data_IF_256223643990
#
_entry.id   IF_256223643990
#
_cell.length_a   1.000
_cell.length_b   1.000
_cell.length_c   1.000
_cell.angle_alpha   90.00
_cell.angle_beta   90.00
_cell.angle_gamma   90.00
#
_symmetry.space_group_name_H-M   'P 1'
#
loop_
_entity.id
_entity.type
_entity.pdbx_description
1 polymer ?
#
# COMPACT_ATOMS: atom_id res chain seq x y z
N UNK A 1 -50.94 5.25 7.66
CA UNK A 1 -49.99 4.02 6.71
C UNK A 1 -48.80 4.83 6.12
N UNK A 2 -47.68 4.82 7.27
CA UNK A 2 -46.60 5.04 6.69
C UNK A 2 -45.63 3.74 5.80
N UNK A 3 -45.46 3.43 4.39
CA UNK A 3 -44.79 2.37 4.23
C UNK A 3 -43.29 3.15 4.46
N UNK A 4 -42.70 2.35 5.03
CA UNK A 4 -41.09 2.20 5.22
C UNK A 4 -40.19 1.71 3.75
N UNK A 5 -39.20 2.79 3.66
CA UNK A 5 -38.51 1.91 2.55
C UNK A 5 -37.41 1.25 3.26
N UNK A 6 -37.22 -0.05 2.90
CA UNK A 6 -35.49 -1.11 3.25
C UNK A 6 -34.59 -0.38 2.76
N UNK A 7 -33.68 0.09 3.52
CA UNK A 7 -32.44 0.54 3.24
C UNK A 7 -30.93 -0.25 4.09
N UNK A 8 -31.16 -1.49 3.62
CA UNK A 8 -30.04 -2.07 4.46
C UNK A 8 -29.06 -3.50 3.60
N UNK A 9 -29.31 -3.20 2.56
CA UNK A 9 -28.56 -4.46 1.75
C UNK A 9 -27.60 -4.80 0.84
N UNK A 10 -27.22 -3.27 0.26
CA UNK A 10 -26.43 -2.79 -0.44
C UNK A 10 -25.27 -3.64 -0.12
N UNK A 11 -24.17 -2.90 1.00
CA UNK A 11 -23.06 -3.02 1.31
C UNK A 11 -22.79 -4.96 1.79
N UNK A 12 -23.74 -5.73 2.56
CA UNK A 12 -23.78 -6.83 2.56
C UNK A 12 -23.57 -7.74 1.43
N UNK A 13 -24.21 -7.05 0.13
CA UNK A 13 -24.37 -7.92 -1.12
C UNK A 13 -23.34 -7.46 -1.73
N UNK A 14 -22.55 -6.83 -1.57
CA UNK A 14 -21.08 -6.77 -2.46
C UNK A 14 -20.13 -7.85 -1.92
N UNK A 15 -20.04 -7.62 -0.34
CA UNK A 15 -19.55 -8.82 0.27
C UNK A 15 -19.71 -9.96 0.39
N UNK A 16 -20.52 -10.43 0.27
CA UNK A 16 -21.26 -11.52 0.03
C UNK A 16 -21.13 -11.91 -1.27
N UNK A 17 -20.84 -11.17 -2.60
CA UNK A 17 -20.40 -11.47 -3.61
C UNK A 17 -18.82 -11.63 -4.12
N UNK A 18 -18.71 -10.97 -3.41
CA UNK A 18 -16.81 -10.96 -3.34
C UNK A 18 -16.32 -12.27 -3.08
N UNK A 19 -17.30 -12.96 -1.78
CA UNK A 19 -16.96 -14.01 -1.18
C UNK A 19 -16.84 -15.12 -2.06
N UNK A 20 -18.00 -15.40 -2.87
CA UNK A 20 -18.77 -16.72 -3.49
C UNK A 20 -18.44 -16.52 -4.97
N UNK A 21 -18.73 -15.35 -5.25
CA UNK A 21 -19.27 -15.17 -6.74
C UNK A 21 -18.04 -15.84 -7.77
N UNK A 22 -18.37 -16.07 -8.84
CA UNK A 22 -17.57 -16.82 -10.27
C UNK A 22 -16.84 -15.14 -11.01
N UNK A 23 -15.44 -15.52 -11.94
CA UNK A 23 -14.72 -14.86 -12.01
C UNK A 23 -15.44 -13.34 -12.92
N UNK A 24 -16.70 -13.80 -13.71
CA UNK A 24 -17.67 -12.82 -13.76
C UNK A 24 -18.65 -12.14 -13.40
N UNK A 25 -19.32 -12.50 -12.36
CA UNK A 25 -19.69 -11.68 -11.11
C UNK A 25 -18.67 -11.00 -10.32
N UNK A 26 -17.39 -11.36 -10.37
CA UNK A 26 -16.20 -10.36 -9.12
C UNK A 26 -16.05 -9.19 -10.17
N UNK A 27 -15.85 -9.17 -11.39
CA UNK A 27 -15.70 -8.25 -12.41
C UNK A 27 -17.17 -7.73 -12.39
N UNK A 28 -18.20 -7.61 -12.50
CA UNK A 28 -19.12 -7.18 -12.70
C UNK A 28 -19.40 -6.12 -11.74
N UNK A 29 -19.06 -6.53 -10.33
CA UNK A 29 -19.51 -5.90 -8.91
C UNK A 29 -18.20 -4.57 -8.84
N UNK A 30 -17.72 -4.58 -9.94
CA UNK A 30 -16.44 -3.33 -10.45
C UNK A 30 -16.58 -2.66 -11.18
N UNK A 31 -17.56 -3.04 -11.82
CA UNK A 31 -17.98 -2.26 -13.17
C UNK A 31 -18.46 -0.63 -12.49
N UNK A 32 -19.30 -0.39 -11.86
CA UNK A 32 -19.76 1.04 -10.84
C UNK A 32 -18.76 1.59 -10.75
N UNK A 33 -17.75 1.41 -9.91
CA UNK A 33 -16.18 1.75 -9.69
C UNK A 33 -15.14 2.30 -10.92
N UNK A 34 -15.29 1.38 -11.52
CA UNK A 34 -14.25 1.49 -12.84
C UNK A 34 -14.97 2.67 -13.69
N UNK A 35 -16.29 2.38 -13.63
CA UNK A 35 -17.06 3.79 -14.33
C UNK A 35 -16.91 5.12 -14.01
N UNK A 36 -16.89 4.93 -12.64
CA UNK A 36 -17.03 5.94 -11.86
C UNK A 36 -15.53 7.06 -12.15
N UNK A 37 -14.14 6.16 -11.75
CA UNK A 37 -13.17 6.39 -12.02
C UNK A 37 -12.88 6.88 -13.37
N UNK A 38 -13.53 6.71 -14.66
CA UNK A 38 -13.25 6.71 -15.59
C UNK A 38 -13.98 8.13 -16.07
N UNK A 39 -15.20 8.50 -15.64
CA UNK A 39 -15.71 9.42 -15.54
C UNK A 39 -14.93 10.70 -14.77
N UNK A 40 -14.19 10.72 -13.68
CA UNK A 40 -13.46 11.34 -12.61
C UNK A 40 -12.09 11.50 -13.60
N UNK A 41 -11.53 10.87 -14.46
CA UNK A 41 -9.98 10.96 -14.60
C UNK A 41 -10.46 10.03 -16.02
N UNK A 42 -10.69 10.33 -17.22
CA UNK A 42 -10.72 9.96 -18.61
C UNK A 42 -8.86 9.06 -18.82
N UNK A 43 -8.17 9.37 -18.11
CA UNK A 43 -6.55 8.90 -18.40
C UNK A 43 -6.29 7.65 -17.63
N UNK A 44 -7.57 7.66 -16.92
CA UNK A 44 -7.25 6.55 -16.05
C UNK A 44 -7.40 4.99 -16.85
N UNK A 45 -8.57 4.69 -17.28
CA UNK A 45 -8.31 3.66 -18.68
C UNK A 45 -7.71 3.55 -19.12
N UNK A 46 -6.56 4.15 -19.93
CA UNK A 46 -5.49 3.94 -20.85
C UNK A 46 -4.35 3.77 -19.88
N UNK A 47 -4.28 4.43 -18.92
CA UNK A 47 -3.34 3.82 -17.53
C UNK A 47 -3.26 2.69 -17.39
N UNK A 48 -5.08 2.25 -16.90
CA UNK A 48 -5.42 0.94 -16.23
C UNK A 48 -4.88 -0.40 -17.17
N UNK A 49 -5.23 0.01 -18.77
CA UNK A 49 -4.73 -1.09 -19.59
C UNK A 49 -3.49 -1.39 -20.06
N UNK A 50 -2.83 -0.13 -20.09
CA UNK A 50 -1.57 -0.14 -20.89
C UNK A 50 -0.36 -0.32 -19.08
N UNK A 51 -0.49 0.15 -18.35
CA UNK A 51 0.41 0.03 -17.32
C UNK A 51 0.85 -1.21 -16.30
N UNK A 52 -0.13 -2.20 -17.25
CA UNK A 52 -0.35 -3.81 -16.72
C UNK A 52 0.57 -4.20 -17.42
N UNK A 53 1.05 -3.47 -18.70
CA UNK A 53 1.82 -4.57 -19.49
C UNK A 53 3.78 -3.92 -19.55
N UNK A 54 4.46 -4.64 -19.87
CA UNK A 54 6.22 -3.91 -19.41
C UNK A 54 6.17 -3.05 -21.36
N UNK A 55 5.89 -3.03 -22.27
CA UNK A 55 5.44 -2.27 -23.71
C UNK A 55 4.95 -0.78 -22.72
N UNK A 56 3.87 -1.15 -22.52
CA UNK A 56 2.91 0.40 -21.90
C UNK A 56 3.49 1.55 -21.16
N UNK A 57 4.23 0.27 -20.07
CA UNK A 57 5.48 0.72 -18.78
C UNK A 57 6.40 1.60 -19.74
N UNK A 58 7.05 1.33 -20.73
CA UNK A 58 8.12 1.50 -21.39
C UNK A 58 8.03 2.57 -21.97
N UNK A 59 6.87 2.26 -22.96
CA UNK A 59 6.59 3.76 -23.65
C UNK A 59 6.47 5.09 -22.96
N UNK A 60 5.08 4.74 -22.07
CA UNK A 60 5.13 5.99 -21.37
C UNK A 60 6.44 6.60 -20.34
N UNK A 61 7.32 5.60 -20.50
CA UNK A 61 8.89 6.21 -19.76
C UNK A 61 9.65 6.93 -20.57
N UNK A 62 9.59 6.82 -21.87
CA UNK A 62 10.24 7.85 -22.93
C UNK A 62 9.59 9.43 -22.76
N UNK A 63 8.55 9.19 -21.98
CA UNK A 63 8.09 11.06 -22.00
C UNK A 63 8.68 11.11 -20.63
N UNK A 64 9.39 10.44 -19.96
CA UNK A 64 9.83 10.89 -18.32
C UNK A 64 11.23 11.99 -18.27
N UNK A 65 10.53 12.87 -17.83
CA UNK A 65 11.50 14.04 -17.91
C UNK A 65 12.55 13.43 -16.86
N UNK A 66 13.58 13.98 -17.26
CA UNK A 66 14.96 14.12 -16.39
C UNK A 66 14.89 14.26 -15.12
N UNK A 67 15.45 13.69 -13.97
CA UNK A 67 15.50 14.02 -12.35
C UNK A 67 16.88 15.22 -12.79
N UNK A 68 16.28 16.21 -12.06
CA UNK A 68 18.01 17.31 -11.23
C UNK A 68 18.30 16.73 -10.27
N UNK A 69 19.66 16.59 -9.57
CA UNK A 69 19.75 16.33 -8.25
C UNK A 69 19.24 17.49 -7.44
N UNK A 70 18.83 17.01 -5.77
CA UNK A 70 18.03 17.98 -5.26
C UNK A 70 19.93 18.50 -4.85
N UNK A 71 19.69 19.95 -4.58
CA UNK A 71 20.61 20.59 -3.68
C UNK A 71 21.22 20.45 -2.05
N UNK A 72 19.59 19.95 -1.17
CA UNK A 72 19.75 19.51 -0.26
C UNK A 72 19.73 18.22 0.41
N UNK A 73 19.70 17.16 -0.63
CA UNK A 73 20.15 15.91 -0.33
C UNK A 73 20.85 15.20 0.81
N UNK A 74 21.27 16.56 1.13
CA UNK A 74 22.39 16.08 2.47
C UNK A 74 21.74 16.65 3.87
N UNK A 75 20.18 17.20 4.02
CA UNK A 75 19.57 17.63 4.95
C UNK A 75 18.65 16.65 5.03
N UNK A 76 18.79 15.37 4.63
CA UNK A 76 18.01 14.06 5.38
C UNK A 76 18.61 13.60 6.34
N UNK A 77 17.02 12.92 7.03
CA UNK A 77 17.14 12.45 8.48
C UNK A 77 17.67 10.65 7.87
N UNK A 78 17.88 10.16 6.90
CA UNK A 78 18.64 9.31 6.86
C UNK A 78 19.92 8.67 6.63
N UNK A 79 21.08 9.14 7.43
CA UNK A 79 22.09 9.29 7.44
C UNK A 79 23.31 7.72 6.84
N UNK A 80 23.82 8.18 5.95
CA UNK A 80 24.80 7.45 5.34
C UNK A 80 24.37 6.42 4.22
N UNK A 81 22.85 6.80 3.97
CA UNK A 81 22.08 6.28 2.81
C UNK A 81 22.68 7.29 1.21
N UNK A 82 23.32 5.83 0.87
CA UNK A 82 23.43 6.72 -0.72
C UNK A 82 22.37 6.52 -1.77
N UNK A 83 22.12 7.70 -2.35
CA UNK A 83 20.73 7.42 -3.19
C UNK A 83 21.00 6.52 -4.26
N UNK A 84 22.40 6.79 -5.03
CA UNK A 84 22.70 5.73 -6.25
C UNK A 84 22.08 4.52 -6.02
N UNK A 85 23.40 4.08 -5.07
CA UNK A 85 22.92 2.49 -4.28
C UNK A 85 21.49 2.32 -4.69
N UNK A 86 20.77 3.19 -3.37
CA UNK A 86 18.66 2.69 -3.40
C UNK A 86 18.48 2.46 -4.69
N UNK A 87 18.58 3.96 -6.14
CA UNK A 87 18.44 3.25 -7.31
C UNK A 87 18.77 2.37 -7.81
N UNK A 88 19.71 1.81 -8.15
CA UNK A 88 20.54 0.71 -8.59
C UNK A 88 19.72 -0.57 -8.28
N UNK A 89 19.71 -0.57 -6.45
CA UNK A 89 18.79 -1.54 -5.66
C UNK A 89 17.47 -1.93 -6.41
N UNK A 90 16.74 -0.73 -6.36
CA UNK A 90 14.99 -0.56 -7.45
C UNK A 90 15.48 -1.11 -8.45
N UNK A 91 15.92 -0.74 -9.45
CA UNK A 91 15.57 -1.42 -10.78
C UNK A 91 16.60 -2.61 -10.60
N UNK A 92 17.32 -2.92 -9.75
CA UNK A 92 17.87 -4.59 -10.12
C UNK A 92 17.01 -5.20 -9.21
N UNK A 93 16.42 -4.99 -8.37
CA UNK A 93 15.84 -6.29 -7.29
C UNK A 93 14.18 -5.77 -7.41
N UNK A 94 13.86 -4.26 -7.10
CA UNK A 94 12.95 -3.58 -6.95
C UNK A 94 12.57 -3.50 -5.54
N UNK A 95 13.35 -3.42 -4.89
CA UNK A 95 13.70 -3.40 -3.13
C UNK A 95 14.78 -3.10 -3.17
N UNK A 96 15.06 -1.81 -1.52
CA UNK A 96 16.25 -1.90 -0.72
C UNK A 96 15.47 -1.58 0.22
N UNK A 97 15.94 -2.14 1.25
CA UNK A 97 15.78 -1.92 2.77
C UNK A 97 17.22 -1.95 3.24
N UNK A 98 16.99 -0.86 4.51
CA UNK A 98 18.27 -0.23 5.14
C UNK A 98 18.29 1.02 5.25
N UNK A 99 16.56 1.95 5.33
CA UNK A 99 16.58 2.81 5.43
C UNK A 99 15.94 3.22 7.22
N UNK A 100 17.21 3.58 7.75
CA UNK A 100 16.75 3.83 9.64
C UNK A 100 16.16 5.51 9.53
N UNK A 101 15.03 4.74 10.50
CA UNK A 101 14.37 6.32 10.78
C UNK A 101 14.95 6.95 12.12
N UNK A 102 15.21 7.74 12.72
CA UNK A 102 15.97 7.97 13.27
C UNK A 102 14.82 7.61 14.84
N UNK A 103 15.15 7.22 16.65
CA UNK A 103 14.49 7.08 17.54
C UNK A 103 13.51 8.22 17.59
N UNK A 104 13.77 9.81 17.83
CA UNK A 104 12.81 10.39 17.98
C UNK A 104 12.02 10.76 16.77
N UNK A 105 12.33 9.94 15.51
CA UNK A 105 10.95 10.11 14.14
C UNK A 105 9.84 9.20 14.56
N UNK A 106 10.36 7.74 14.96
CA UNK A 106 9.37 6.62 14.84
C UNK A 106 8.66 6.59 16.23
N UNK A 107 9.62 6.70 17.44
CA UNK A 107 8.74 7.31 18.54
C UNK A 107 7.40 8.12 18.78
N UNK A 108 7.71 9.19 17.80
CA UNK A 108 7.10 10.34 17.57
C UNK A 108 5.44 9.69 16.84
N UNK A 109 5.71 9.24 16.12
CA UNK A 109 4.68 8.52 15.17
C UNK A 109 3.92 7.39 15.89
N UNK A 110 4.57 6.43 16.61
CA UNK A 110 4.15 5.04 17.20
C UNK A 110 3.46 6.02 18.18
N UNK A 111 3.56 7.15 19.26
CA UNK A 111 3.17 7.44 20.66
C UNK A 111 1.70 8.25 19.63
N UNK A 112 1.82 9.01 18.48
CA UNK A 112 0.70 9.79 17.99
C UNK A 112 -0.30 8.41 17.65
N UNK A 113 0.17 7.71 17.10
CA UNK A 113 -0.74 6.83 16.86
C UNK A 113 -1.26 5.68 18.02
N UNK A 114 -0.89 5.88 19.42
CA UNK A 114 -1.24 5.29 20.35
C UNK A 114 -2.40 5.74 21.00
N UNK A 115 -2.49 7.05 20.79
CA UNK A 115 -3.13 8.06 21.71
C UNK A 115 -4.01 8.67 20.78
N UNK A 116 -4.31 8.37 19.68
CA UNK A 116 -5.43 9.31 18.59
C UNK A 116 -6.02 8.09 17.97
N UNK A 117 -7.55 7.85 17.75
CA UNK A 117 -8.04 6.95 17.45
C UNK A 117 -7.88 6.60 15.51
N UNK A 118 -8.09 5.35 15.30
CA UNK A 118 -8.48 5.16 13.87
C UNK A 118 -9.48 4.25 13.84
N UNK A 119 -9.24 3.99 12.00
CA UNK A 119 -10.64 3.78 11.50
C UNK A 119 -10.66 2.07 11.11
N UNK A 120 -11.44 1.53 11.32
CA UNK A 120 -11.25 0.00 11.35
C UNK A 120 -11.39 -0.32 9.89
N UNK A 121 -10.74 -1.02 8.72
CA UNK A 121 -10.96 -1.74 7.77
C UNK A 121 -11.19 -0.36 6.73
N UNK A 122 -10.57 0.33 6.71
CA UNK A 122 -11.08 1.52 5.88
C UNK A 122 -12.31 2.21 5.91
N UNK A 123 -13.24 2.23 7.02
CA UNK A 123 -14.18 2.42 7.22
C UNK A 123 -15.00 3.26 8.50
N UNK A 124 -14.45 4.68 7.82
CA UNK A 124 -14.43 5.82 8.69
C UNK A 124 -15.95 5.81 9.96
N UNK A 125 -17.14 4.84 9.94
CA UNK A 125 -17.48 4.61 11.00
C UNK A 125 -17.45 3.83 12.14
N UNK A 126 -16.55 3.02 11.44
CA UNK A 126 -15.29 1.74 12.90
C UNK A 126 -14.52 2.66 13.38
N UNK A 127 -14.87 3.85 14.07
CA UNK A 127 -13.68 4.27 14.76
C UNK A 127 -13.77 3.85 16.57
N UNK A 128 -12.36 3.60 16.71
CA UNK A 128 -11.91 2.95 17.61
C UNK A 128 -10.48 3.50 18.21
N UNK A 129 -9.88 3.44 20.06
CA UNK A 129 -8.64 3.31 19.74
C UNK A 129 -7.98 2.01 19.62
N UNK A 130 -6.47 1.84 19.52
CA UNK A 130 -5.95 1.07 19.40
C UNK A 130 -6.18 -0.40 20.22
N UNK A 131 -5.78 0.94 21.44
CA UNK A 131 -5.40 -0.49 22.72
C UNK A 131 -7.07 -1.14 23.08
N UNK A 132 -7.71 -0.60 22.25
CA UNK A 132 -8.98 -1.25 22.64
C UNK A 132 -10.07 -1.80 21.46
N UNK A 133 -8.85 -2.59 20.88
CA UNK A 133 -9.25 -3.37 19.45
C UNK A 133 -10.38 -4.49 19.83
N UNK A 134 -9.86 -5.15 20.84
CA UNK A 134 -11.07 -6.71 21.45
C UNK A 134 -12.21 -5.98 21.42
N UNK A 135 -11.84 -4.78 22.00
CA UNK A 135 -13.54 -4.30 22.46
C UNK A 135 -14.14 -3.74 21.77
N UNK A 136 -13.73 -2.96 20.85
CA UNK A 136 -14.24 -2.22 19.46
C UNK A 136 -14.72 -3.62 18.40
N UNK A 137 -13.80 -4.97 18.53
CA UNK A 137 -14.48 -5.82 17.67
C UNK A 137 -16.12 -6.20 17.77
N UNK A 138 -15.30 -6.53 19.34
CA UNK A 138 -17.11 -7.26 19.99
C UNK A 138 -18.47 -5.82 19.98
N UNK A 139 -18.09 -4.51 20.03
CA UNK A 139 -18.80 -3.41 19.71
C UNK A 139 -19.57 -3.47 18.28
N UNK A 140 -18.29 -3.68 17.51
CA UNK A 140 -18.77 -4.02 16.22
C UNK A 140 -19.44 -4.95 15.58
N UNK A 141 -19.19 -5.79 16.49
CA UNK A 141 -19.70 -7.58 16.23
C UNK A 141 -19.43 -8.16 14.42
N UNK A 142 -17.85 -7.81 14.50
CA UNK A 142 -16.75 -7.93 13.48
C UNK A 142 -15.56 -8.22 13.62
N UNK A 143 -14.45 -8.65 12.96
CA UNK A 143 -13.11 -8.22 12.81
C UNK A 143 -12.26 -7.27 12.54
N UNK A 144 -11.39 -6.74 13.51
CA UNK A 144 -10.86 -5.38 12.33
C UNK A 144 -9.38 -5.73 11.86
N UNK A 145 -9.23 -6.25 11.30
CA UNK A 145 -7.74 -6.51 10.36
C UNK A 145 -7.09 -5.41 10.43
N UNK A 146 -7.60 -4.41 10.22
CA UNK A 146 -6.32 -3.06 10.51
C UNK A 146 -7.53 -1.98 10.84
N UNK A 147 -6.61 -0.95 10.98
CA UNK A 147 -6.82 0.66 11.77
C UNK A 147 -6.01 1.69 11.28
N UNK A 148 -7.07 2.42 10.26
CA UNK A 148 -6.31 3.48 9.37
C UNK A 148 -6.22 4.95 10.33
N UNK A 149 -5.10 5.89 10.17
CA UNK A 149 -5.49 7.07 10.44
C UNK A 149 -6.03 8.07 9.99
N UNK A 150 -5.59 7.60 8.22
CA UNK A 150 -6.25 8.65 6.93
C UNK A 150 -5.47 10.57 7.57
N UNK A 151 -6.16 11.14 6.92
CA UNK A 151 -6.16 12.83 7.05
C UNK A 151 -5.36 12.84 9.04
N UNK A 152 -5.55 12.57 9.90
CA UNK A 152 -5.11 12.67 11.23
C UNK A 152 -3.45 12.43 11.00
N UNK A 153 -3.19 11.85 10.49
CA UNK A 153 -1.27 11.34 10.24
C UNK A 153 -0.99 12.83 9.82
N UNK A 154 -1.45 13.68 9.58
CA UNK A 154 -1.07 14.50 8.75
C UNK A 154 -0.87 15.54 9.92
N UNK A 155 -1.37 15.60 11.53
CA UNK A 155 -1.26 16.69 12.33
C UNK A 155 0.22 15.76 13.44
N UNK A 156 0.69 14.84 12.88
CA UNK A 156 2.51 14.32 13.28
C UNK A 156 3.13 14.80 12.35
N UNK A 157 4.17 15.85 13.14
CA UNK A 157 5.66 16.35 11.86
C UNK A 157 6.36 15.44 12.02
N UNK A 158 6.59 14.74 13.03
CA UNK A 158 7.35 13.75 12.11
C UNK A 158 6.97 12.66 11.31
N UNK A 159 5.96 12.55 10.96
CA UNK A 159 5.10 11.98 9.61
C UNK A 159 5.32 13.02 8.78
N UNK A 160 5.21 14.18 8.62
CA UNK A 160 5.51 15.21 7.95
C UNK A 160 6.93 15.40 7.25
N UNK A 161 8.05 15.32 8.34
CA UNK A 161 8.93 15.21 8.33
C UNK A 161 9.26 14.09 7.43
N UNK A 162 9.21 12.77 7.45
CA UNK A 162 9.55 11.93 6.45
C UNK A 162 8.96 12.20 5.01
N UNK A 163 8.02 12.17 4.64
CA UNK A 163 7.49 13.00 3.62
C UNK A 163 7.94 13.65 2.75
N UNK A 164 8.49 14.93 3.28
CA UNK A 164 9.29 15.89 2.95
C UNK A 164 10.88 15.22 2.98
N UNK A 165 11.65 14.36 3.35
CA UNK A 165 12.77 14.30 3.37
C UNK A 165 13.04 14.16 2.09
N UNK A 166 14.72 14.97 1.93
CA UNK A 166 15.05 15.62 0.79
C UNK A 166 15.59 13.88 0.11
N UNK A 167 16.18 13.23 0.76
CA UNK A 167 16.34 12.11 0.02
C UNK A 167 15.69 11.05 -0.25
N UNK A 168 13.92 10.74 0.25
CA UNK A 168 13.01 10.22 -0.64
C UNK A 168 12.90 11.00 -1.65
N UNK A 169 12.48 12.39 -1.66
CA UNK A 169 12.38 13.02 -2.82
C UNK A 169 13.28 12.48 -4.18
N UNK A 170 14.32 12.89 -4.14
CA UNK A 170 15.85 12.52 -4.74
C UNK A 170 15.55 10.87 -4.95
N UNK A 171 15.22 9.94 -4.23
CA UNK A 171 15.09 8.48 -4.70
C UNK A 171 14.32 8.66 -5.55
N UNK A 172 12.99 8.84 -5.44
CA UNK A 172 11.40 8.99 -6.25
C UNK A 172 11.55 9.56 -7.38
N UNK A 173 12.45 10.82 -8.06
CA UNK A 173 12.94 11.73 -8.87
C UNK A 173 13.71 10.83 -9.78
N UNK A 174 14.84 10.22 -9.20
CA UNK A 174 15.49 9.28 -9.77
C UNK A 174 15.09 7.68 -10.31
N UNK A 175 14.13 7.28 -9.57
CA UNK A 175 13.12 6.39 -10.28
C UNK A 175 12.11 6.60 -10.61
N UNK A 176 11.48 7.58 -10.97
CA UNK A 176 10.23 7.44 -11.37
C UNK A 176 10.33 8.93 -12.67
N UNK A 177 11.14 9.42 -12.38
CA UNK A 177 11.74 10.54 -13.67
C UNK A 177 11.06 11.85 -12.40
N UNK A 178 12.03 12.91 -13.15
CA UNK A 178 11.65 14.30 -12.67
C UNK A 178 9.87 15.05 -12.51
N UNK A 179 8.97 14.17 -12.93
CA UNK A 179 7.54 14.38 -12.32
C UNK A 179 7.15 13.29 -11.62
N UNK A 180 8.11 12.60 -10.40
CA UNK A 180 7.83 12.54 -9.50
C UNK A 180 7.04 13.15 -8.03
N UNK A 181 5.71 12.51 -7.82
CA UNK A 181 5.25 13.75 -6.90
C UNK A 181 4.94 12.65 -5.53
N UNK A 182 4.94 13.44 -4.76
CA UNK A 182 3.92 12.84 -3.43
C UNK A 182 2.60 12.27 -3.80
N UNK A 183 2.25 11.06 -3.39
CA UNK A 183 0.77 10.68 -4.04
C UNK A 183 0.19 10.35 -2.43
N UNK A 184 0.75 9.70 -1.61
CA UNK A 184 0.47 9.34 -0.48
C UNK A 184 1.14 9.32 0.95
N UNK A 185 0.79 9.03 1.64
CA UNK A 185 1.51 9.14 3.53
C UNK A 185 -0.16 8.73 4.23
N UNK A 186 0.45 7.43 4.72
CA UNK A 186 -0.33 6.63 5.52
C UNK A 186 0.40 5.87 6.87
N UNK A 187 -0.42 6.11 7.53
CA UNK A 187 0.01 4.98 8.97
C UNK A 187 -0.99 4.36 9.31
N UNK A 188 -0.83 3.01 9.48
CA UNK A 188 -2.09 1.76 9.77
C UNK A 188 -1.61 0.52 10.74
N UNK A 189 -2.44 0.61 11.76
CA UNK A 189 -2.26 -1.08 12.46
C UNK A 189 -2.50 -1.99 11.69
N UNK A 190 -1.70 -3.17 11.66
CA UNK A 190 -2.42 -4.65 11.00
C UNK A 190 -2.84 -5.36 12.17
N UNK A 191 -4.08 -5.79 12.98
CA UNK A 191 -4.19 -6.46 13.92
C UNK A 191 -4.20 -7.81 14.08
N UNK A 192 -3.63 -9.04 14.75
CA UNK A 192 -4.10 -10.38 15.01
C UNK A 192 -5.62 -10.63 15.09
N UNK A 193 -6.50 -11.32 14.31
CA UNK A 193 -7.84 -11.65 14.37
C UNK A 193 -8.32 -13.25 13.68
N UNK A 194 -8.76 -13.91 14.76
CA UNK A 194 -9.18 -15.28 15.17
C UNK A 194 -9.73 -15.50 13.83
N UNK A 195 -10.82 -14.63 13.43
CA UNK A 195 -12.02 -15.36 12.43
C UNK A 195 -12.21 -13.90 11.47
N UNK A 196 -10.66 -13.55 10.93
CA UNK A 196 -10.81 -13.30 9.53
C UNK A 196 -11.68 -13.60 8.43
N UNK A 197 -12.71 -13.50 7.60
CA UNK A 197 -12.90 -14.06 6.72
C UNK A 197 -11.73 -14.06 5.51
N UNK A 198 -11.29 -14.80 3.80
CA UNK A 198 -10.87 -14.55 2.84
C UNK A 198 -10.93 -12.56 2.40
N UNK A 199 -12.40 -12.18 2.25
CA UNK A 199 -12.81 -11.32 1.69
C UNK A 199 -11.86 -10.25 2.36
N UNK A 200 -11.79 -10.50 4.01
CA UNK A 200 -11.09 -9.04 4.67
C UNK A 200 -9.93 -9.03 4.45
N UNK A 201 -9.33 -10.67 4.46
CA UNK A 201 -7.50 -10.95 4.18
C UNK A 201 -7.77 -10.29 2.89
N UNK A 202 -8.05 -10.51 1.82
CA UNK A 202 -7.98 -9.95 0.39
C UNK A 202 -8.01 -7.95 0.68
N UNK A 203 -9.11 -7.33 1.03
CA UNK A 203 -9.26 -6.15 1.41
C UNK A 203 -8.01 -5.46 2.05
N UNK A 204 -7.39 -6.24 2.95
CA UNK A 204 -5.97 -5.81 3.71
C UNK A 204 -5.11 -5.92 2.63
N UNK A 205 -4.98 -6.33 1.74
CA UNK A 205 -3.59 -7.31 0.86
C UNK A 205 -2.82 -8.10 1.57
N UNK A 206 -3.74 -8.75 2.60
CA UNK A 206 -3.05 -9.67 3.32
C UNK A 206 -3.04 -11.41 2.55
N UNK A 207 -1.81 -11.67 3.13
CA UNK A 207 -1.95 -13.62 2.87
C UNK A 207 -2.03 -13.98 1.41
N UNK A 208 -1.73 -13.22 0.45
CA UNK A 208 -1.81 -13.21 -1.06
C UNK A 208 -0.81 -12.17 -1.86
N UNK A 209 0.02 -13.18 -2.77
CA UNK A 209 0.92 -12.01 -3.72
C UNK A 209 -0.09 -11.33 -4.10
N UNK A 210 0.16 -9.54 -4.40
CA UNK A 210 -0.40 -8.90 -5.20
C UNK A 210 0.67 -7.41 -5.87
N UNK A 211 0.57 -7.28 -6.58
CA UNK A 211 0.99 -6.07 -7.30
C UNK A 211 0.31 -4.78 -7.44
N UNK A 212 0.44 -3.16 -7.21
CA UNK A 212 -0.43 -2.58 -7.38
C UNK A 212 -0.30 -1.84 -8.70
N UNK A 213 -1.74 -1.11 -9.06
CA UNK A 213 -1.74 -0.66 -10.36
C UNK A 213 -2.84 0.38 -10.42
N UNK A 214 -1.65 1.46 -9.65
CA UNK A 214 -2.41 2.47 -9.12
C UNK A 214 -2.49 3.77 -9.76
N UNK A 215 -1.05 3.43 -10.73
CA UNK A 215 -0.27 4.63 -11.60
C UNK A 215 0.44 4.05 -12.48
N UNK A 216 0.70 4.31 -13.42
CA UNK A 216 1.90 4.30 -14.80
C UNK A 216 3.05 3.74 -14.11
N UNK A 217 3.66 4.12 -13.07
CA UNK A 217 4.81 4.18 -11.79
C UNK A 217 4.48 4.64 -10.67
N UNK A 218 4.97 3.80 -9.68
CA UNK A 218 4.92 4.10 -8.27
C UNK A 218 6.38 3.56 -7.70
N UNK A 219 6.49 3.92 -6.82
CA UNK A 219 7.56 3.88 -5.48
C UNK A 219 6.87 4.37 -3.68
N UNK A 220 6.99 2.97 -2.96
CA UNK A 220 6.56 3.17 -1.95
C UNK A 220 7.69 3.15 -0.51
N UNK A 221 7.62 3.69 -0.10
CA UNK A 221 8.58 3.77 1.24
C UNK A 221 8.03 3.16 2.30
N UNK A 222 8.27 2.44 2.98
CA UNK A 222 7.65 1.08 4.19
C UNK A 222 8.44 2.20 5.61
N UNK A 223 7.77 2.16 6.48
CA UNK A 223 8.88 2.02 8.05
C UNK A 223 7.84 1.46 9.31
N UNK A 224 8.51 0.32 9.62
CA UNK A 224 8.06 -0.16 10.86
C UNK A 224 8.06 1.16 11.98
N UNK A 225 7.43 1.16 12.67
CA UNK A 225 7.21 2.44 13.63
C UNK A 225 7.29 1.73 15.15
N UNK A 226 7.02 0.02 15.29
CA UNK A 226 7.33 -0.40 16.45
C UNK A 226 7.83 -2.16 15.28
N UNK A 227 8.75 -2.85 16.75
CA UNK A 227 9.60 -3.85 15.74
C UNK A 227 8.38 -4.76 15.07
N UNK A 228 9.62 -5.67 14.08
CA UNK A 228 8.28 -6.68 13.35
C UNK A 228 9.10 -7.84 13.11
N UNK A 229 9.14 -9.09 13.70
CA UNK A 229 9.44 -10.43 13.41
C UNK A 229 8.66 -11.56 12.73
N UNK A 230 8.70 -12.18 12.56
CA UNK A 230 8.03 -13.57 12.05
C UNK A 230 6.30 -13.17 12.62
N UNK A 231 6.37 -13.22 13.80
CA UNK A 231 4.91 -13.33 14.46
C UNK A 231 4.21 -12.41 14.12
N UNK A 232 4.82 -11.15 14.01
CA UNK A 232 4.44 -9.86 13.63
C UNK A 232 3.29 -9.19 12.31
N UNK A 233 2.81 -10.36 11.40
CA UNK A 233 3.01 -10.43 10.01
C UNK A 233 3.93 -9.74 8.97
N UNK A 234 4.95 -9.81 8.84
CA UNK A 234 6.38 -9.06 8.31
C UNK A 234 5.94 -8.63 6.43
N UNK A 235 6.25 -7.59 6.25
CA UNK A 235 6.20 -7.87 4.65
C UNK A 235 6.48 -8.54 3.96
N UNK A 236 6.38 -8.94 2.73
CA UNK A 236 7.18 -9.74 1.74
C UNK A 236 7.32 -9.31 0.38
N UNK A 237 8.61 -8.86 -0.32
CA UNK A 237 8.41 -8.98 -1.59
C UNK A 237 9.35 -9.90 -2.45
N UNK A 238 8.77 -9.89 -3.87
CA UNK A 238 9.22 -10.85 -4.52
C UNK A 238 10.23 -10.04 -5.24
N UNK A 239 11.70 -10.70 -5.18
CA UNK A 239 12.62 -9.49 -5.98
C UNK A 239 12.83 -10.06 -7.54
N UNK A 240 12.91 -8.70 -8.32
CA UNK A 240 12.81 -8.92 -9.79
C UNK A 240 11.53 -8.99 -10.41
N UNK A 241 10.31 -9.20 -9.59
CA UNK A 241 9.65 -9.44 -10.24
C UNK A 241 8.53 -8.30 -10.74
N UNK A 242 8.69 -7.06 -10.09
CA UNK A 242 8.77 -5.96 -10.88
C UNK A 242 9.26 -5.88 -12.69
N UNK A 243 9.93 -6.00 -13.25
CA UNK A 243 10.60 -6.22 -14.36
C UNK A 243 10.95 -7.60 -15.19
N UNK A 244 10.62 -8.80 -14.52
CA UNK A 244 10.33 -10.09 -15.13
C UNK A 244 9.32 -10.46 -14.89
N UNK A 245 7.86 -9.82 -15.58
CA UNK A 245 7.06 -9.81 -15.77
C UNK A 245 6.46 -10.92 -16.93
N UNK A 246 5.82 -12.40 -16.27
CA UNK A 246 5.38 -13.22 -17.52
C UNK A 246 3.66 -12.69 -17.92
N UNK A 247 3.73 -13.36 -19.18
CA UNK A 247 2.59 -12.79 -20.01
C UNK A 247 1.53 -12.78 -19.18
N UNK A 248 0.83 -14.58 -18.68
CA UNK A 248 -0.06 -14.38 -17.06
C UNK A 248 -0.31 -13.29 -16.68
N UNK A 249 1.21 -12.43 -15.81
CA UNK A 249 1.07 -11.82 -14.80
C UNK A 249 1.18 -10.47 -15.52
N UNK A 250 1.22 -9.92 -16.52
CA UNK A 250 0.71 -8.60 -17.50
C UNK A 250 -0.66 -8.67 -17.09
N UNK A 251 -1.68 -9.91 -17.81
CA UNK A 251 -2.45 -9.61 -18.41
C UNK A 251 -3.91 -9.88 -17.20
N UNK A 252 -3.34 -10.07 -16.08
CA UNK A 252 -4.34 -11.06 -15.02
C UNK A 252 -5.32 -9.85 -14.67
N UNK A 253 -6.37 -10.17 -14.23
CA UNK A 253 -7.45 -9.28 -13.34
C UNK A 253 -7.56 -9.51 -12.39
N UNK A 254 -7.01 -10.61 -11.66
CA UNK A 254 -6.71 -11.19 -10.45
C UNK A 254 -5.80 -10.32 -9.56
N UNK A 255 -6.72 -10.14 -8.67
CA UNK A 255 -5.81 -9.11 -7.74
C UNK A 255 -4.56 -10.14 -6.74
N UNK A 256 -5.37 -11.03 -6.32
CA UNK A 256 -4.24 -11.99 -5.59
C UNK A 256 -3.77 -13.26 -6.04
N UNK A 257 -2.63 -13.63 -6.00
CA UNK A 257 -2.42 -14.71 -6.40
C UNK A 257 -1.27 -15.77 -5.78
N UNK A 258 -1.85 -17.10 -5.90
CA UNK A 258 -1.17 -18.21 -4.88
C UNK A 258 0.28 -18.21 -4.80
N UNK A 259 0.69 -18.14 -4.14
CA UNK A 259 2.14 -18.66 -3.23
C UNK A 259 3.16 -19.03 -4.61
N UNK A 260 2.52 -20.48 -4.62
CA UNK A 260 3.07 -21.15 -5.83
C UNK A 260 2.98 -21.16 -7.14
N UNK A 261 1.86 -20.62 -7.57
CA UNK A 261 1.90 -19.73 -9.01
C UNK A 261 3.16 -18.62 -9.21
N UNK A 262 3.26 -17.98 -8.24
CA UNK A 262 4.63 -16.62 -7.86
C UNK A 262 6.04 -17.39 -8.15
N UNK A 263 6.06 -18.57 -7.31
CA UNK A 263 7.12 -18.96 -6.98
C UNK A 263 7.70 -19.49 -8.53
N UNK A 264 6.75 -20.31 -8.86
CA UNK A 264 7.19 -21.37 -10.13
C UNK A 264 7.90 -20.42 -11.39
N UNK A 265 7.35 -19.10 -11.38
CA UNK A 265 8.08 -17.81 -11.74
C UNK A 265 9.35 -17.09 -11.31
N UNK A 266 9.17 -16.91 -10.74
CA UNK A 266 10.37 -16.02 -9.97
C UNK A 266 11.57 -16.88 -9.25
N UNK A 267 10.88 -18.09 -9.10
CA UNK A 267 12.14 -18.90 -7.99
C UNK A 267 11.57 -18.82 -6.84
N UNK A 268 12.24 -19.75 -5.93
CA UNK A 268 12.26 -20.20 -4.02
C UNK A 268 13.00 -19.29 -3.45
N UNK A 269 13.65 -19.16 -4.11
CA UNK A 269 14.96 -17.89 -4.02
C UNK A 269 14.52 -16.27 -3.49
N UNK A 270 13.32 -15.76 -4.25
CA UNK A 270 12.96 -14.54 -5.05
C UNK A 270 12.17 -13.94 -3.84
N UNK A 271 11.33 -14.59 -3.23
CA UNK A 271 10.81 -14.02 -1.97
C UNK A 271 11.63 -13.34 -0.86
N UNK A 272 11.94 -11.95 0.10
CA UNK A 272 12.57 -11.13 0.92
C UNK A 272 11.52 -10.87 1.87
N UNK A 273 11.57 -11.86 3.07
CA UNK A 273 10.74 -11.49 4.11
C UNK A 273 11.48 -10.13 5.16
N UNK A 274 10.71 -9.31 4.89
CA UNK A 274 11.63 -8.09 5.57
C UNK A 274 10.92 -8.10 7.16
N UNK A 275 11.71 -8.18 8.11
CA UNK A 275 11.91 -8.32 9.41
C UNK A 275 12.74 -7.08 10.13
N UNK A 276 12.88 -6.75 11.35
CA UNK A 276 13.47 -5.81 11.94
C UNK A 276 13.27 -5.23 12.85
N UNK A 277 14.06 -4.30 13.71
CA UNK A 277 13.46 -2.97 14.47
C UNK A 277 12.88 -2.20 14.39
N UNK A 278 12.17 -1.08 15.09
CA UNK A 278 11.43 -0.04 15.03
C UNK A 278 12.43 0.82 14.68
N UNK A 279 11.56 1.66 13.35
CA UNK A 279 12.82 2.72 12.43
C UNK A 279 12.93 2.26 11.43
N UNK A 280 13.15 0.87 11.12
CA UNK A 280 13.78 0.00 9.92
C UNK A 280 12.66 0.36 8.51
N UNK A 281 13.57 0.92 7.96
CA UNK A 281 12.66 1.20 6.27
C UNK A 281 12.69 0.31 5.33
N UNK A 282 12.63 0.65 4.04
CA UNK A 282 12.66 -0.05 2.90
C UNK A 282 11.58 0.20 2.01
N UNK A 283 12.35 0.10 0.43
CA UNK A 283 11.36 0.86 -0.44
C UNK A 283 11.33 0.17 -1.81
N UNK A 284 10.34 0.12 -2.35
CA UNK A 284 9.92 -0.88 -3.20
C UNK A 284 9.19 0.01 -4.49
N UNK A 285 9.24 -0.88 -5.66
CA UNK A 285 8.13 -0.87 -6.94
C UNK A 285 7.37 -1.81 -6.70
N UNK A 286 6.06 -1.49 -6.14
CA UNK A 286 4.92 -2.07 -6.00
C UNK A 286 4.29 -2.27 -7.13
N UNK A 287 4.62 -2.33 -8.48
CA UNK A 287 4.28 -3.21 -9.63
C UNK A 287 5.07 -5.09 -9.45
N UNK A 288 6.08 -4.82 -8.30
CA UNK A 288 6.37 -6.22 -7.96
C UNK A 288 5.66 -6.83 -7.07
N UNK A 289 5.61 -7.94 -7.18
CA UNK A 289 4.93 -9.23 -6.47
C UNK A 289 5.18 -8.73 -5.29
N UNK A 290 4.32 -8.74 -3.69
CA UNK A 290 4.19 -8.38 -2.79
C UNK A 290 3.16 -8.89 -1.86
N UNK A 291 3.12 -8.86 -0.26
CA UNK A 291 2.18 -8.81 0.39
C UNK A 291 2.21 -8.60 2.13
N UNK A 292 1.62 -8.13 2.59
CA UNK A 292 1.61 -8.25 3.94
C UNK A 292 1.09 -9.86 4.65
N UNK A 293 2.35 -10.22 5.57
CA UNK A 293 1.15 -11.29 6.28
C UNK A 293 0.09 -10.62 7.23
N UNK A 294 -0.27 -11.75 7.64
CA UNK A 294 -1.05 -11.62 8.97
C UNK A 294 -0.82 -11.87 10.05
N UNK A 295 -0.38 -10.78 11.23
CA UNK A 295 -0.37 -10.73 12.62
C UNK A 295 -0.51 -12.20 12.96
N UNK A 296 0.00 -12.56 13.72
CA UNK A 296 -0.32 -13.84 14.38
C UNK A 296 -0.94 -13.65 15.84
N UNK A 297 -0.10 -12.86 16.29
CA UNK A 297 0.36 -12.02 18.06
C UNK A 297 0.12 -10.77 18.38
N UNK A 298 1.09 -9.79 17.34
CA UNK A 298 1.84 -8.44 17.85
C UNK A 298 0.89 -8.07 16.90
N UNK A 299 0.22 -6.90 17.35
CA UNK A 299 -0.34 -6.02 15.99
C UNK A 299 0.89 -5.24 15.54
N UNK A 300 0.97 -4.97 14.63
CA UNK A 300 2.09 -4.27 13.63
C UNK A 300 1.92 -2.85 13.50
N UNK A 301 2.55 -2.24 13.78
CA UNK A 301 2.35 -0.41 13.17
C UNK A 301 2.92 -0.39 11.87
N UNK A 302 2.81 0.42 11.14
CA UNK A 302 3.60 0.45 9.69
C UNK A 302 3.19 1.74 9.63
N UNK A 303 3.93 2.94 8.82
CA UNK A 303 3.76 3.90 7.87
C UNK A 303 4.27 3.52 6.48
N UNK A 304 3.36 4.15 5.63
CA UNK A 304 3.65 4.01 3.78
C UNK A 304 3.81 5.69 3.32
N UNK A 305 5.17 6.34 2.56
CA UNK A 305 4.80 7.41 1.84
C UNK A 305 4.82 6.98 0.18
N UNK A 306 4.30 7.09 -0.67
CA UNK A 306 4.02 6.76 -1.94
C UNK A 306 4.29 7.79 -2.43
N UNK A 307 5.24 7.94 -4.04
CA UNK A 307 5.42 8.54 -4.96
C UNK A 307 4.73 7.70 -6.56
N UNK A 308 4.39 9.00 -7.10
CA UNK A 308 3.80 8.46 -8.70
C UNK A 308 4.21 9.61 -9.65
N UNK A 309 3.47 9.07 -10.78
CA UNK A 309 3.58 10.05 -11.98
C UNK A 309 2.40 11.68 -12.29
N UNK A 310 1.37 10.25 -12.42
CA UNK A 310 0.02 10.83 -13.18
C UNK A 310 -0.35 11.90 -11.59
N UNK A 311 -1.23 12.72 -12.20
CA UNK A 311 -1.89 13.46 -11.27
C UNK A 311 -2.76 12.38 -10.19
N UNK A 312 -2.50 13.18 -9.07
CA UNK A 312 -3.68 12.52 -7.82
C UNK A 312 -4.63 12.08 -7.93
N UNK A 313 -5.52 11.23 -8.07
CA UNK A 313 -6.88 11.26 -8.51
C UNK A 313 -7.44 11.24 -6.83
N UNK A 314 -8.54 11.93 -7.12
CA UNK A 314 -9.32 12.32 -6.22
C UNK A 314 -9.93 11.13 -5.17
N UNK A 315 -10.29 9.90 -5.78
CA UNK A 315 -10.43 8.53 -5.11
C UNK A 315 -9.63 7.92 -4.79
N UNK A 316 -8.25 7.82 -5.06
CA UNK A 316 -7.38 6.95 -4.53
C UNK A 316 -6.21 6.64 -3.99
N UNK A 317 -6.40 6.95 -2.72
CA UNK A 317 -5.38 5.85 -1.72
C UNK A 317 -6.44 4.55 -1.05
N UNK A 318 -6.39 3.65 -1.31
CA UNK A 318 -6.88 2.36 -0.62
C UNK A 318 -8.40 2.75 -0.19
N UNK A 319 -9.38 2.76 -1.71
CA UNK A 319 -10.56 2.51 -1.92
C UNK A 319 -11.65 3.79 -0.77
N UNK A 320 -10.82 5.38 -0.70
CA UNK A 320 -11.37 6.44 0.23
C UNK A 320 -11.67 7.04 -0.94
N UNK A 321 -12.75 7.86 -0.86
CA UNK A 321 -13.45 9.44 -1.43
C UNK A 321 -12.92 10.07 -0.63
N UNK A 322 -11.59 11.24 -1.25
CA UNK A 322 -11.06 12.52 -0.14
C UNK A 322 -12.40 12.93 0.25
N UNK A 323 -12.90 13.74 1.45
CA UNK A 323 -13.20 14.79 1.84
C UNK A 323 -12.31 15.96 1.54
N UNK A 324 -12.88 17.27 1.16
CA UNK A 324 -12.60 18.60 0.95
C UNK A 324 -12.11 18.65 2.48
#
# INVERSE_FOLDING_TARGET
MKLSTPNKSGAASLEAVARNGSLLHRIAVRIPTYLTDLRENPAWLPMFVLARTMPGRRMHWLGAKRARPADNSRDTIFAGVDRQAVVEALRTDGLFSGLMLPPAIHEEIASFAQRTPCFGNFDRRLEFMPAEHAEAEKRFGRSLLSGHFFERILDCRAALAIQRDPLLLDIAAHYLGGQAKLITTRVWWSFPTGEASDADKNLASLGKYHFDLDDWRMLKFFFYLKPVDADTGPHVYVRGSHKRRSLKHQLTLLVGHPAQEVLDVYGEQSPVTLTGEAGLGFVEDPFGFHMGTVPARTPRLMMEVGFGVSPPSRRRFHGEPVIR
#
